data_IF_883287197353
#
_entry.id   IF_883287197353
#
_cell.length_a   1.000
_cell.length_b   1.000
_cell.length_c   1.000
_cell.angle_alpha   90.00
_cell.angle_beta   90.00
_cell.angle_gamma   90.00
#
_symmetry.space_group_name_H-M   'P 1'
#
loop_
_entity.id
_entity.type
_entity.pdbx_description
1 polymer ?
#
# COMPACT_ATOMS: atom_id res chain seq x y z
N UNK A 1 -18.25 19.70 2.01
CA UNK A 1 -17.44 20.68 1.23
C UNK A 1 -16.05 20.14 1.40
N UNK A 2 -15.52 19.53 1.79
CA UNK A 2 -13.96 19.11 1.74
C UNK A 2 -13.59 18.15 -0.13
N UNK A 3 -15.10 17.21 0.38
CA UNK A 3 -15.10 16.37 -1.13
C UNK A 3 -15.15 17.20 -2.23
N UNK A 4 -15.68 18.08 -2.31
CA UNK A 4 -15.49 18.79 -3.71
C UNK A 4 -13.77 19.66 -3.67
N UNK A 5 -13.66 20.13 -2.62
CA UNK A 5 -11.89 20.36 -3.03
C UNK A 5 -10.87 19.43 -3.32
N UNK A 6 -11.30 18.41 -2.74
CA UNK A 6 -10.19 16.98 -3.04
C UNK A 6 -10.68 16.71 -4.34
N UNK A 7 -11.39 16.33 -4.60
CA UNK A 7 -11.77 16.06 -6.45
C UNK A 7 -11.56 17.35 -7.50
N UNK A 8 -11.53 18.34 -7.11
CA UNK A 8 -10.74 19.30 -7.79
C UNK A 8 -9.47 19.65 -7.94
N UNK A 9 -8.68 19.79 -6.65
CA UNK A 9 -7.24 19.35 -6.33
C UNK A 9 -6.45 18.13 -6.86
N UNK A 10 -6.85 16.63 -6.86
CA UNK A 10 -7.11 15.88 -8.08
C UNK A 10 -6.67 16.06 -9.43
N UNK A 11 -7.61 16.64 -9.98
CA UNK A 11 -8.17 17.37 -11.18
C UNK A 11 -6.32 18.46 -11.76
N UNK A 12 -6.45 19.17 -10.54
CA UNK A 12 -5.35 20.19 -10.64
C UNK A 12 -3.50 19.58 -10.82
N UNK A 13 -3.71 18.18 -9.69
CA UNK A 13 -2.48 18.14 -9.41
C UNK A 13 -2.00 16.99 -10.73
N UNK A 14 -3.08 16.24 -11.31
CA UNK A 14 -3.14 15.52 -12.71
C UNK A 14 -2.91 16.46 -14.00
N UNK A 15 -3.51 17.36 -14.16
CA UNK A 15 -3.72 18.27 -15.21
C UNK A 15 -2.75 18.67 -15.55
N UNK A 16 -2.58 20.14 -14.15
CA UNK A 16 -1.85 20.78 -14.31
C UNK A 16 -0.27 20.65 -13.53
N UNK A 17 -0.02 19.56 -12.79
CA UNK A 17 0.89 19.85 -12.01
C UNK A 17 1.80 18.41 -12.74
N UNK A 18 0.72 17.36 -13.53
CA UNK A 18 1.67 15.73 -13.75
C UNK A 18 2.11 15.43 -12.76
N UNK A 19 1.32 14.96 -11.54
CA UNK A 19 1.41 13.95 -10.78
C UNK A 19 0.51 12.93 -10.90
N UNK A 20 1.02 11.90 -10.73
CA UNK A 20 0.34 10.47 -10.65
C UNK A 20 -0.14 9.65 -9.65
N UNK A 21 0.30 10.20 -8.40
CA UNK A 21 0.04 9.77 -7.20
C UNK A 21 -0.39 9.98 -6.26
N UNK A 22 -1.81 9.64 -5.43
CA UNK A 22 -2.43 10.32 -4.58
C UNK A 22 -2.20 9.34 -3.26
N UNK A 23 -1.82 10.07 -2.13
CA UNK A 23 -1.05 9.22 -0.94
C UNK A 23 -2.70 9.67 -0.18
N UNK A 24 -3.10 8.48 0.39
CA UNK A 24 -4.64 8.52 1.25
C UNK A 24 -4.40 7.96 2.54
N UNK A 25 -4.79 8.46 3.99
CA UNK A 25 -4.90 7.48 5.25
C UNK A 25 -5.65 6.56 4.96
N UNK A 26 -5.29 5.33 6.28
CA UNK A 26 -6.28 4.28 5.85
C UNK A 26 -7.71 4.42 6.04
N UNK A 27 -7.70 5.63 7.69
CA UNK A 27 -8.88 6.10 7.84
C UNK A 27 -9.26 7.60 7.99
N UNK A 28 -10.35 8.03 8.27
CA UNK A 28 -10.99 9.07 8.34
C UNK A 28 -11.79 9.46 9.37
N UNK A 29 -11.76 10.91 10.16
CA UNK A 29 -12.94 11.07 10.41
C UNK A 29 -14.14 11.65 9.76
N UNK A 30 -15.34 11.45 10.04
CA UNK A 30 -16.40 11.89 9.55
C UNK A 30 -16.99 12.96 10.19
N UNK A 31 -18.16 13.57 9.33
CA UNK A 31 -18.39 14.87 9.71
C UNK A 31 -19.50 14.86 11.71
N UNK A 32 -19.30 13.94 11.91
CA UNK A 32 -20.11 13.50 12.83
C UNK A 32 -19.09 12.68 13.92
N UNK A 33 -17.59 12.73 14.18
CA UNK A 33 -16.68 12.44 14.59
C UNK A 33 -16.40 11.08 15.00
N UNK A 34 -16.73 9.81 13.42
CA UNK A 34 -16.96 8.72 13.39
C UNK A 34 -15.67 8.37 12.95
N UNK A 35 -14.83 7.32 12.78
CA UNK A 35 -13.61 7.04 12.54
C UNK A 35 -14.01 6.19 11.17
N UNK A 36 -13.66 6.14 10.01
CA UNK A 36 -14.18 5.59 8.62
C UNK A 36 -13.20 4.68 8.19
N UNK A 37 -13.48 3.60 7.10
CA UNK A 37 -12.47 3.31 6.23
C UNK A 37 -12.27 4.55 5.24
N UNK A 38 -11.26 4.79 4.51
CA UNK A 38 -10.89 5.62 3.51
C UNK A 38 -11.60 4.86 2.37
N UNK A 39 -11.65 3.52 2.22
CA UNK A 39 -12.46 2.75 0.76
C UNK A 39 -14.25 2.84 1.51
N UNK A 40 -14.59 3.43 2.43
CA UNK A 40 -16.32 3.50 3.00
C UNK A 40 -16.54 4.11 1.58
N UNK A 41 -17.86 4.01 1.06
CA UNK A 41 -18.89 4.30 -0.08
C UNK A 41 -19.10 5.83 -0.39
N UNK A 42 -18.75 6.75 0.92
CA UNK A 42 -18.98 8.11 0.53
C UNK A 42 -17.50 8.87 0.00
N UNK A 43 -16.57 7.92 -0.35
CA UNK A 43 -15.55 8.36 -0.82
C UNK A 43 -15.58 7.84 -2.37
N UNK A 44 -16.59 6.87 -3.16
CA UNK A 44 -16.59 6.57 -3.77
C UNK A 44 -16.15 7.59 -5.49
N UNK A 45 -16.56 8.72 -5.07
CA UNK A 45 -15.78 10.17 -5.98
C UNK A 45 -14.72 10.38 -6.36
N UNK A 46 -13.93 9.95 -4.97
CA UNK A 46 -12.26 10.03 -5.23
C UNK A 46 -11.52 9.11 -6.26
N UNK A 47 -12.34 7.78 -5.87
CA UNK A 47 -11.83 6.15 -6.57
C UNK A 47 -12.13 6.14 -7.71
N UNK A 48 -13.29 6.98 -8.18
CA UNK A 48 -13.62 7.14 -9.48
C UNK A 48 -12.75 8.05 -10.38
N UNK A 49 -12.36 9.20 -10.17
CA UNK A 49 -11.79 10.28 -10.06
C UNK A 49 -10.32 9.32 -10.67
N UNK A 50 -9.57 8.98 -9.31
CA UNK A 50 -8.28 8.27 -9.34
C UNK A 50 -8.31 7.11 -10.54
N UNK A 51 -9.55 6.22 -11.05
CA UNK A 51 -9.70 5.33 -11.48
C UNK A 51 -9.89 5.68 -12.76
N UNK A 52 -10.66 6.75 -13.30
CA UNK A 52 -10.46 7.50 -14.47
C UNK A 52 -9.22 7.99 -15.21
N UNK A 53 -7.95 8.31 -14.06
CA UNK A 53 -6.59 9.15 -14.52
C UNK A 53 -5.77 7.93 -14.26
N UNK A 54 -6.59 6.53 -14.12
CA UNK A 54 -5.63 5.52 -13.77
C UNK A 54 -4.37 5.51 -12.71
N UNK A 55 -4.64 6.26 -11.71
CA UNK A 55 -3.43 7.06 -10.35
C UNK A 55 -3.23 5.65 -10.03
N UNK A 56 -1.74 5.78 -9.52
CA UNK A 56 -1.26 5.02 -8.35
C UNK A 56 -1.93 5.46 -6.80
N UNK A 57 -2.36 4.83 -6.07
CA UNK A 57 -2.89 5.51 -4.40
C UNK A 57 -1.61 4.58 -3.46
N UNK A 58 -1.23 5.40 -2.67
CA UNK A 58 -0.24 5.18 -1.14
C UNK A 58 -1.17 4.91 -0.65
N UNK A 59 -1.60 3.81 0.40
CA UNK A 59 -1.86 4.07 1.73
C UNK A 59 -1.55 3.97 2.77
N UNK A 60 -1.28 4.76 3.70
CA UNK A 60 -0.34 4.99 4.52
C UNK A 60 -1.42 5.07 6.32
N UNK A 61 -1.09 4.76 7.03
CA UNK A 61 -1.53 4.92 8.54
C UNK A 61 -1.33 6.45 8.85
N UNK A 62 -2.23 6.79 9.29
CA UNK A 62 -2.31 8.29 9.97
C UNK A 62 -3.39 8.37 11.27
N UNK A 63 -2.88 9.12 12.31
CA UNK A 63 -3.68 9.37 13.33
C UNK A 63 -4.20 8.64 14.29
N UNK A 64 -3.95 7.49 14.53
CA UNK A 64 -4.39 6.17 14.92
C UNK A 64 -4.59 6.28 16.52
N UNK A 65 -3.74 6.93 16.84
CA UNK A 65 -3.73 7.18 18.53
C UNK A 65 -4.92 7.85 18.60
N UNK A 66 -5.81 8.84 17.94
CA UNK A 66 -7.17 9.06 18.14
C UNK A 66 -7.84 8.09 17.97
N UNK A 67 -7.94 7.03 16.69
CA UNK A 67 -8.95 6.06 16.43
C UNK A 67 -8.78 5.01 18.18
N UNK A 68 -7.59 4.60 18.68
CA UNK A 68 -7.67 4.03 19.66
C UNK A 68 -7.36 4.60 20.70
N UNK A 69 -8.12 4.90 21.59
CA UNK A 69 -8.60 5.38 23.11
C UNK A 69 -7.75 4.78 24.02
N UNK A 70 -6.38 4.49 23.57
CA UNK A 70 -5.45 3.80 24.29
C UNK A 70 -4.20 4.67 24.71
N UNK A 71 -3.63 4.32 26.09
CA UNK A 71 -2.17 5.29 26.58
C UNK A 71 -1.10 4.45 25.06
N UNK A 72 -0.58 5.72 24.58
CA UNK A 72 1.10 5.05 23.70
C UNK A 72 1.67 5.20 24.30
N UNK A 73 1.60 4.01 25.24
CA UNK A 73 3.24 3.62 26.59
C UNK A 73 3.81 2.75 25.94
N UNK A 74 5.24 2.85 25.66
CA UNK A 74 5.58 1.52 25.21
C UNK A 74 5.76 1.65 23.30
N UNK A 75 5.78 2.79 22.77
CA UNK A 75 5.12 3.55 21.69
C UNK A 75 4.46 2.29 20.72
N UNK A 76 3.06 1.76 21.27
CA UNK A 76 2.20 0.81 20.94
C UNK A 76 2.05 1.22 19.76
N UNK A 77 1.45 2.69 19.93
CA UNK A 77 0.83 3.34 18.39
C UNK A 77 2.06 2.48 17.16
N UNK A 78 2.55 2.71 16.99
CA UNK A 78 3.56 2.82 16.13
C UNK A 78 4.01 1.17 15.60
N UNK A 79 4.52 0.50 16.81
CA UNK A 79 4.86 -0.90 16.78
C UNK A 79 3.44 -2.00 16.62
N UNK A 80 2.15 -1.15 16.83
CA UNK A 80 1.46 -2.52 16.57
C UNK A 80 0.33 -2.19 15.85
N UNK A 81 -0.45 -0.59 16.09
CA UNK A 81 -1.90 -0.69 15.36
C UNK A 81 -1.45 0.56 14.30
N UNK A 82 -0.44 1.05 13.81
CA UNK A 82 0.08 1.35 12.25
C UNK A 82 -0.29 -0.11 11.54
N UNK A 83 0.54 -1.15 11.97
CA UNK A 83 0.27 -1.98 11.13
C UNK A 83 -0.74 -2.81 11.15
N UNK A 84 -1.94 -2.91 12.27
CA UNK A 84 -3.09 -3.00 12.25
C UNK A 84 -3.92 -2.44 11.17
N UNK A 85 -3.64 -0.97 11.06
CA UNK A 85 -4.42 -0.13 10.26
C UNK A 85 -4.43 -0.77 8.72
N UNK A 86 -2.72 -1.05 8.67
CA UNK A 86 -2.44 -1.31 6.67
C UNK A 86 -3.24 -2.75 6.67
N UNK A 87 -3.21 -3.23 7.32
CA UNK A 87 -4.06 -4.74 7.55
C UNK A 87 -5.83 -4.27 7.45
N UNK A 88 -6.14 -3.59 8.24
CA UNK A 88 -7.81 -3.29 8.09
C UNK A 88 -7.88 -2.56 6.87
N UNK A 89 -7.13 -1.65 6.47
CA UNK A 89 -7.42 -1.20 5.33
C UNK A 89 -7.32 -2.03 3.91
N UNK A 90 -6.37 -2.92 4.04
CA UNK A 90 -6.17 -3.99 2.76
C UNK A 90 -7.45 -4.70 3.02
N UNK A 91 -8.02 -5.40 4.12
CA UNK A 91 -9.04 -6.28 4.34
C UNK A 91 -10.11 -5.80 3.90
N UNK A 92 -10.79 -4.48 3.98
CA UNK A 92 -11.47 -4.06 4.02
C UNK A 92 -11.77 -3.60 2.05
N UNK A 93 -10.26 -3.25 1.71
CA UNK A 93 -10.29 -2.74 0.27
C UNK A 93 -10.70 -4.11 -0.75
N UNK A 94 -9.89 -5.26 -0.28
CA UNK A 94 -10.14 -6.79 -0.79
C UNK A 94 -11.49 -6.84 -0.69
N UNK A 95 -12.56 -7.38 0.55
CA UNK A 95 -13.38 -7.42 0.46
C UNK A 95 -14.59 -6.90 0.67
N UNK A 96 -14.50 -5.28 0.22
CA UNK A 96 -15.41 -4.67 -0.25
C UNK A 96 -15.47 -4.28 -1.42
N UNK A 97 -15.19 -4.70 -2.63
CA UNK A 97 -14.95 -4.79 -3.92
C UNK A 97 -14.55 -3.61 -4.21
N UNK A 98 -13.15 -3.09 -4.20
CA UNK A 98 -12.50 -1.99 -4.44
C UNK A 98 -11.91 -2.52 -5.61
N UNK A 99 -10.80 -3.66 -5.96
CA UNK A 99 -10.69 -4.06 -6.95
C UNK A 99 -11.54 -4.46 -7.93
N UNK A 100 -13.07 -4.71 -8.32
CA UNK A 100 -14.07 -5.08 -8.99
C UNK A 100 -14.30 -3.55 -9.83
N UNK A 101 -14.48 -2.70 -8.57
CA UNK A 101 -14.85 -1.66 -9.12
C UNK A 101 -14.13 -0.68 -9.62
N UNK A 102 -13.15 -0.32 -9.09
CA UNK A 102 -12.02 0.61 -9.86
C UNK A 102 -10.87 -0.38 -10.14
N UNK A 103 -10.55 -1.09 -11.39
CA UNK A 103 -9.82 -2.11 -11.89
C UNK A 103 -8.62 -1.12 -12.43
N UNK A 104 -8.50 0.05 -12.66
CA UNK A 104 -6.99 0.66 -12.92
C UNK A 104 -6.42 1.06 -11.80
N UNK A 105 -7.20 1.51 -10.82
CA UNK A 105 -6.33 2.12 -9.51
C UNK A 105 -5.31 1.03 -9.65
N UNK A 106 -3.92 1.12 -9.22
CA UNK A 106 -2.57 0.76 -8.62
C UNK A 106 -2.71 1.33 -7.22
N UNK A 107 -3.25 -0.14 -6.20
CA UNK A 107 -2.77 0.68 -4.63
C UNK A 107 -1.73 0.02 -4.35
N UNK A 108 -0.85 0.32 -3.74
CA UNK A 108 0.00 0.34 -2.18
C UNK A 108 -0.23 0.31 -1.17
N UNK A 109 -0.27 -0.83 -0.28
CA UNK A 109 -0.17 -0.42 1.02
C UNK A 109 1.38 -0.75 1.85
N UNK A 110 1.25 0.47 2.77
CA UNK A 110 2.57 0.66 3.12
C UNK A 110 3.10 -0.19 4.45
N UNK A 111 4.01 -0.31 4.82
CA UNK A 111 4.73 -1.35 5.98
C UNK A 111 4.39 -2.72 5.61
N UNK A 112 4.70 -3.40 4.27
CA UNK A 112 4.25 -4.54 3.74
C UNK A 112 3.11 -5.15 4.13
N UNK A 113 2.11 -4.10 4.29
CA UNK A 113 0.63 -4.71 4.87
C UNK A 113 0.52 -5.84 5.66
N UNK A 114 1.67 -5.38 6.39
CA UNK A 114 2.08 -7.03 7.21
C UNK A 114 0.83 -7.77 8.10
N UNK A 115 -0.20 -7.26 8.71
CA UNK A 115 -0.98 -8.04 9.34
C UNK A 115 -1.69 -8.36 8.17
N UNK A 116 -2.14 -8.11 6.96
CA UNK A 116 -2.30 -8.63 5.79
C UNK A 116 -2.15 -10.06 5.17
N UNK A 117 -0.60 -10.47 5.57
CA UNK A 117 -0.01 -11.32 5.22
C UNK A 117 -0.26 -12.31 6.08
N UNK A 118 -0.41 -12.02 7.33
CA UNK A 118 -0.28 -13.14 8.71
C UNK A 118 -1.93 -13.45 9.06
N UNK A 119 -3.25 -12.80 8.50
CA UNK A 119 -4.66 -13.34 8.61
C UNK A 119 -5.03 -14.04 7.59
N UNK A 120 -4.14 -13.86 6.30
CA UNK A 120 -5.02 -14.54 4.94
C UNK A 120 -5.61 -15.50 5.11
N UNK A 121 -5.59 -16.93 5.59
CA UNK A 121 -5.94 -18.32 6.42
C UNK A 121 -7.54 -17.49 7.29
N UNK A 122 -7.44 -16.89 8.19
CA UNK A 122 -8.67 -15.99 8.72
C UNK A 122 -9.67 -15.60 7.77
N UNK A 123 -9.38 -14.85 6.81
CA UNK A 123 -9.94 -14.11 5.64
C UNK A 123 -10.98 -15.11 4.84
N UNK A 124 -9.68 -15.99 4.52
CA UNK A 124 -10.65 -17.30 3.58
C UNK A 124 -11.43 -17.85 4.51
N UNK A 125 -11.14 -18.30 5.54
CA UNK A 125 -12.71 -19.16 6.45
C UNK A 125 -13.74 -18.04 6.94
N UNK A 126 -13.37 -17.08 6.96
CA UNK A 126 -14.81 -16.16 7.24
C UNK A 126 -15.24 -15.95 5.37
N UNK A 127 -14.77 -15.96 4.57
CA UNK A 127 -15.10 -15.55 3.56
C UNK A 127 -16.14 -16.81 2.67
N UNK A 128 -15.82 -17.95 2.93
CA UNK A 128 -15.92 -18.97 2.69
C UNK A 128 -17.29 -19.36 3.89
N UNK A 129 -17.26 -19.30 4.85
CA UNK A 129 -18.69 -19.53 5.92
C UNK A 129 -19.56 -18.51 5.50
N UNK A 130 -19.30 -16.88 5.62
CA UNK A 130 -19.79 -15.87 5.32
C UNK A 130 -19.88 -15.38 4.19
N UNK A 131 -19.75 -15.73 3.10
CA UNK A 131 -19.91 -14.97 1.99
C UNK A 131 -21.28 -13.90 1.75
N UNK A 132 -22.17 -13.96 2.22
CA UNK A 132 -23.53 -12.81 2.25
C UNK A 132 -22.76 -11.20 2.81
N UNK A 133 -21.46 -11.25 4.12
CA UNK A 133 -21.12 -10.31 4.70
C UNK A 133 -19.83 -9.79 3.48
N UNK A 134 -19.84 -10.22 2.44
CA UNK A 134 -19.24 -8.97 1.84
C UNK A 134 -19.45 -8.71 0.22
N UNK A 135 -19.57 -7.52 -0.17
CA UNK A 135 -19.55 -6.77 -1.18
C UNK A 135 -18.53 -7.55 -2.16
N UNK A 136 -17.29 -6.89 -2.49
CA UNK A 136 -16.55 -8.05 -2.87
C UNK A 136 -16.69 -9.58 -3.39
N UNK A 137 -16.86 -9.85 -4.62
CA UNK A 137 -16.89 -11.52 -5.17
C UNK A 137 -15.37 -12.19 -5.58
N UNK A 138 -14.22 -11.24 -5.28
CA UNK A 138 -12.89 -12.32 -5.55
C UNK A 138 -12.85 -12.50 -4.46
N UNK A 139 -12.55 -14.15 -4.72
CA UNK A 139 -11.94 -14.68 -3.32
C UNK A 139 -10.73 -14.58 -2.83
N UNK A 140 -10.43 -14.27 -1.13
CA UNK A 140 -9.23 -13.61 -0.98
C UNK A 140 -8.09 -14.64 -1.24
N UNK A 141 -8.24 -15.70 -1.68
CA UNK A 141 -7.05 -16.13 -2.27
C UNK A 141 -6.35 -16.00 -3.78
N UNK A 142 -7.49 -15.27 -4.54
CA UNK A 142 -7.49 -14.59 -5.94
C UNK A 142 -6.94 -13.30 -5.59
N UNK A 143 -7.22 -12.77 -4.62
CA UNK A 143 -6.94 -11.64 -4.41
C UNK A 143 -4.89 -11.04 -3.98
N UNK A 144 -4.68 -12.62 -3.61
CA UNK A 144 -3.01 -12.50 -3.48
C UNK A 144 -2.51 -12.29 -4.85
N UNK A 145 -1.36 -11.67 -5.22
CA UNK A 145 -0.36 -11.46 -5.77
C UNK A 145 -1.23 -10.77 -6.89
N UNK A 146 -2.69 -10.11 -6.86
CA UNK A 146 -3.13 -9.12 -7.21
C UNK A 146 -2.31 -8.54 -8.74
N UNK A 147 -2.83 -7.99 -9.82
CA UNK A 147 -1.50 -6.99 -10.51
C UNK A 147 -1.86 -5.68 -10.00
N UNK A 148 -2.90 -5.06 -9.61
CA UNK A 148 -3.11 -3.95 -8.95
C UNK A 148 -2.80 -3.75 -7.28
N UNK A 149 -2.33 -4.56 -6.80
CA UNK A 149 -2.08 -4.38 -5.13
C UNK A 149 -0.61 -4.67 -4.92
N UNK A 150 -0.01 -3.63 -4.18
CA UNK A 150 1.83 -3.67 -3.87
C UNK A 150 1.69 -3.19 -2.60
N UNK A 151 2.80 -3.91 -2.12
CA UNK A 151 3.47 -3.55 -0.90
C UNK A 151 4.86 -3.35 -0.94
N UNK A 152 5.04 -2.07 0.07
CA UNK A 152 6.27 -2.02 0.19
C UNK A 152 7.46 -2.69 1.38
N UNK A 153 8.79 -2.26 1.16
CA UNK A 153 9.88 -3.32 1.69
C UNK A 153 9.83 -2.85 2.78
N UNK A 154 9.08 -2.38 3.36
CA UNK A 154 9.34 -1.61 5.16
C UNK A 154 8.53 -3.05 6.14
N UNK A 155 9.35 -4.08 5.96
CA UNK A 155 9.20 -4.83 7.38
C UNK A 155 9.82 -5.33 8.35
N UNK A 156 10.91 -4.62 8.12
CA UNK A 156 12.25 -4.42 9.38
C UNK A 156 13.10 -6.07 9.33
N UNK A 157 12.34 -7.14 8.78
CA UNK A 157 13.01 -8.68 8.91
C UNK A 157 12.40 -9.28 7.71
N UNK A 158 14.01 -10.46 7.26
CA UNK A 158 13.45 -11.16 6.56
C UNK A 158 12.27 -12.35 6.48
N UNK A 159 11.56 -13.00 7.53
CA UNK A 159 11.30 -13.29 7.97
C UNK A 159 9.60 -12.85 7.48
N UNK A 160 9.32 -12.03 8.19
CA UNK A 160 8.40 -11.23 7.86
C UNK A 160 7.82 -10.73 6.28
N UNK A 161 9.24 -10.36 5.12
CA UNK A 161 9.69 -10.38 4.20
C UNK A 161 9.28 -11.54 2.96
N UNK A 162 9.81 -12.69 3.60
CA UNK A 162 9.82 -13.91 3.12
C UNK A 162 8.33 -14.60 2.73
N UNK A 163 7.66 -14.11 4.15
CA UNK A 163 5.98 -14.35 4.28
C UNK A 163 5.45 -13.54 3.23
N UNK A 164 6.01 -12.32 2.92
CA UNK A 164 5.22 -11.43 1.77
C UNK A 164 5.50 -11.74 0.37
N UNK A 165 6.58 -12.07 0.05
CA UNK A 165 6.97 -12.89 -0.73
C UNK A 165 6.39 -14.22 -1.23
N UNK A 166 6.44 -15.10 -0.56
CA UNK A 166 5.18 -16.13 -0.83
C UNK A 166 4.10 -16.03 -0.69
N UNK A 167 3.21 -15.03 -0.46
CA UNK A 167 1.75 -14.38 -0.25
C UNK A 167 1.62 -14.25 -1.81
N UNK A 168 2.53 -12.49 -1.51
CA UNK A 168 2.06 -11.58 -2.68
C UNK A 168 2.61 -12.22 -4.09
N UNK A 169 3.85 -13.51 -4.44
CA UNK A 169 4.89 -12.56 -5.35
C UNK A 169 5.70 -11.47 -5.34
N UNK A 170 6.91 -11.74 -5.97
CA UNK A 170 7.69 -10.12 -6.07
C UNK A 170 7.71 -9.72 -6.77
N UNK A 171 6.62 -9.64 -7.83
CA UNK A 171 6.18 -8.58 -8.85
C UNK A 171 5.26 -7.52 -8.26
N UNK A 172 4.14 -8.41 -6.86
CA UNK A 172 3.79 -6.87 -6.34
C UNK A 172 4.71 -6.30 -5.01
N UNK A 173 5.61 -6.57 -4.91
CA UNK A 173 6.53 -5.48 -4.18
C UNK A 173 7.11 -4.41 -4.48
N UNK A 174 7.80 -3.65 -3.57
CA UNK A 174 8.11 -1.96 -4.45
C UNK A 174 8.90 -1.96 -3.20
N UNK A 175 10.12 -0.66 -3.85
CA UNK A 175 11.24 -0.25 -2.50
C UNK A 175 10.32 0.59 -2.20
N UNK A 176 10.40 0.43 -0.75
CA UNK A 176 10.03 2.07 0.30
C UNK A 176 10.73 2.08 1.52
N UNK A 177 10.65 2.98 1.92
CA UNK A 177 11.87 3.56 3.04
C UNK A 177 11.39 4.12 4.38
N UNK A 178 9.99 4.52 4.38
CA UNK A 178 9.35 5.52 5.60
C UNK A 178 10.12 7.04 5.53
N UNK A 179 11.25 7.13 4.81
CA UNK A 179 12.19 8.14 5.01
C UNK A 179 10.86 9.60 5.35
N UNK A 180 11.22 10.85 6.62
CA UNK A 180 12.73 10.69 7.21
C UNK A 180 11.29 9.88 8.69
N UNK A 181 10.95 9.39 8.89
CA UNK A 181 10.48 8.54 10.16
C UNK A 181 11.81 7.58 11.00
N UNK A 182 11.52 7.23 12.41
CA UNK A 182 12.72 7.14 13.12
C UNK A 182 12.36 5.66 12.95
N UNK A 183 11.22 4.87 12.23
CA UNK A 183 11.30 3.54 11.92
C UNK A 183 11.55 3.18 10.43
N UNK A 184 12.13 4.34 9.62
CA UNK A 184 12.47 3.84 8.20
C UNK A 184 13.43 3.30 8.11
N UNK A 185 13.89 2.74 6.85
CA UNK A 185 15.53 2.33 6.57
C UNK A 185 16.14 3.18 5.81
N UNK A 186 16.56 3.98 7.20
CA UNK A 186 17.60 5.20 6.32
C UNK A 186 18.92 4.96 6.71
N UNK A 187 19.92 5.45 6.35
CA UNK A 187 20.86 5.54 7.14
C UNK A 187 21.52 6.10 8.21
N UNK A 188 21.85 4.95 9.11
CA UNK A 188 22.21 4.83 10.17
C UNK A 188 22.70 4.28 11.26
N UNK A 189 24.13 5.02 11.54
CA UNK A 189 25.01 3.78 12.37
C UNK A 189 24.51 2.92 13.95
N UNK A 190 23.56 4.18 14.47
CA UNK A 190 23.02 3.43 15.74
C UNK A 190 22.22 2.07 15.30
N UNK A 191 21.86 2.09 14.46
CA UNK A 191 20.85 0.75 14.04
C UNK A 191 21.49 0.16 12.99
N UNK A 192 22.37 0.73 12.60
CA UNK A 192 23.27 -0.40 11.10
C UNK A 192 22.50 -0.31 10.31
N UNK A 193 21.80 0.33 10.00
CA UNK A 193 20.72 0.31 8.80
C UNK A 193 20.81 1.73 7.54
N UNK A 194 20.26 1.19 6.61
CA UNK A 194 20.99 1.76 5.15
C UNK A 194 19.88 1.94 4.84
N UNK A 195 19.54 2.90 3.25
CA UNK A 195 18.31 2.12 2.20
C UNK A 195 18.71 0.98 1.44
N UNK A 196 18.23 -0.14 1.40
CA UNK A 196 17.68 -1.93 1.43
C UNK A 196 18.43 -2.73 1.61
N UNK A 197 18.74 -2.12 3.25
CA UNK A 197 19.37 -3.25 3.90
C UNK A 197 18.84 -4.26 3.78
N UNK A 198 17.55 -4.08 3.95
CA UNK A 198 16.84 -5.59 3.80
C UNK A 198 16.68 -6.70 2.99
N UNK A 199 16.75 -5.47 1.64
CA UNK A 199 16.99 -6.81 0.06
C UNK A 199 18.10 -6.93 0.27
N UNK A 200 19.11 -6.73 0.85
CA UNK A 200 20.20 -7.23 0.73
C UNK A 200 20.44 -8.62 1.44
N UNK A 201 20.09 -8.35 3.01
CA UNK A 201 19.92 -9.76 3.72
C UNK A 201 18.91 -10.57 2.78
N UNK A 202 17.77 -10.27 2.21
CA UNK A 202 16.95 -11.16 1.54
C UNK A 202 17.75 -12.09 0.60
N UNK A 203 18.41 -10.99 -0.20
CA UNK A 203 19.34 -11.97 -1.22
C UNK A 203 20.04 -12.60 -1.42
N UNK A 204 21.05 -12.17 -0.03
CA UNK A 204 22.34 -13.12 0.37
C UNK A 204 21.49 -14.42 1.62
N UNK A 205 20.08 -14.14 1.87
CA UNK A 205 19.34 -15.34 2.47
C UNK A 205 18.95 -16.62 1.52
N UNK A 206 18.90 -15.92 -0.12
CA UNK A 206 18.51 -16.73 -1.27
C UNK A 206 17.11 -16.42 -1.22
N UNK A 207 15.93 -15.37 -0.48
CA UNK A 207 14.58 -15.28 -0.30
C UNK A 207 14.38 -15.00 -1.52
N UNK A 208 15.03 -13.72 -2.06
CA UNK A 208 14.80 -13.26 -3.63
C UNK A 208 16.17 -13.49 -4.48
N UNK A 209 16.55 -14.12 -5.41
CA UNK A 209 17.05 -13.54 -6.74
C UNK A 209 17.50 -12.03 -7.15
N UNK A 210 18.78 -12.04 -8.40
CA UNK A 210 18.86 -10.81 -8.39
C UNK A 210 18.00 -10.44 -9.31
N UNK A 211 17.12 -11.21 -10.04
CA UNK A 211 16.23 -10.04 -11.27
C UNK A 211 14.67 -9.67 -10.63
N UNK A 212 14.43 -10.25 -9.16
CA UNK A 212 13.70 -10.01 -7.91
C UNK A 212 14.38 -8.75 -7.58
N UNK A 213 15.45 -8.69 -7.00
CA UNK A 213 15.88 -7.29 -6.31
C UNK A 213 15.88 -6.30 -6.98
N UNK A 214 16.25 -6.59 -8.57
CA UNK A 214 16.45 -4.94 -9.61
C UNK A 214 14.80 -4.84 -9.99
N UNK A 215 13.86 -5.63 -9.90
CA UNK A 215 12.04 -5.72 -10.18
C UNK A 215 11.71 -4.62 -8.79
N UNK A 216 12.03 -5.26 -7.55
CA UNK A 216 11.56 -4.61 -6.56
C UNK A 216 12.59 -2.75 -6.21
N UNK A 217 13.15 -2.85 -6.77
CA UNK A 217 14.02 -1.47 -6.81
C UNK A 217 13.74 -0.61 -7.66
N UNK A 218 13.50 -1.04 -9.20
CA UNK A 218 13.05 -0.11 -10.54
C UNK A 218 11.43 -0.58 -10.79
N UNK A 219 11.82 -1.90 -11.62
CA UNK A 219 11.01 -1.89 -12.62
C UNK A 219 9.22 -2.10 -11.89
N UNK A 220 9.15 -2.43 -10.49
CA UNK A 220 7.80 -2.48 -9.85
C UNK A 220 7.45 -1.45 -9.89
N UNK A 221 8.43 -0.55 -8.78
CA UNK A 221 7.97 0.98 -8.69
C UNK A 221 7.76 1.57 -10.09
N UNK A 222 8.50 1.85 -11.50
CA UNK A 222 7.80 2.15 -12.55
C UNK A 222 6.37 1.14 -13.23
N UNK A 223 6.10 0.23 -12.84
CA UNK A 223 5.07 -0.10 -13.34
C UNK A 223 3.90 0.36 -12.19
N UNK A 224 4.13 0.48 -11.06
CA UNK A 224 3.24 0.86 -9.87
C UNK A 224 2.23 2.16 -10.51
N UNK A 225 4.00 2.67 -10.44
CA UNK A 225 3.45 4.71 -10.73
C UNK A 225 2.40 4.73 -12.76
N UNK A 226 3.23 3.93 -13.60
CA UNK A 226 2.48 4.23 -14.72
C UNK A 226 2.30 3.55 -15.34
N UNK A 227 1.63 2.14 -14.81
CA UNK A 227 0.63 1.03 -15.35
C UNK A 227 2.36 0.33 -16.51
N UNK A 228 1.70 -0.13 -17.20
CA UNK A 228 2.06 -0.23 -18.78
C UNK A 228 2.32 0.62 -19.75
N UNK A 229 2.37 1.37 -19.46
CA UNK A 229 2.90 3.15 -20.21
C UNK A 229 4.28 2.77 -20.38
N UNK A 230 4.96 2.57 -21.25
CA UNK A 230 6.11 2.75 -21.68
C UNK A 230 7.12 3.66 -21.95
N UNK A 231 5.74 4.57 -22.75
CA UNK A 231 6.63 5.56 -23.09
C UNK A 231 6.28 6.85 -22.28
N UNK A 232 5.91 6.97 -21.07
CA UNK A 232 5.99 7.65 -19.43
C UNK A 232 6.96 7.13 -18.74
N UNK A 233 7.57 5.99 -18.98
CA UNK A 233 8.94 5.42 -18.48
C UNK A 233 9.89 5.27 -19.07
N UNK A 234 9.86 5.42 -20.28
CA UNK A 234 10.94 5.96 -21.38
C UNK A 234 11.70 7.40 -21.25
N UNK A 235 10.77 8.48 -20.92
CA UNK A 235 10.46 9.58 -21.07
C UNK A 235 10.84 10.05 -19.73
N UNK A 236 10.69 9.42 -18.85
CA UNK A 236 11.50 9.80 -17.31
C UNK A 236 12.62 9.32 -17.23
N UNK A 237 13.02 7.89 -17.93
CA UNK A 237 14.34 7.31 -17.73
C UNK A 237 15.00 8.39 -18.97
N UNK A 238 14.78 9.09 -19.53
CA UNK A 238 15.73 10.13 -20.78
C UNK A 238 15.97 10.93 -19.76
N UNK A 239 14.35 12.11 -18.71
CA UNK A 239 14.57 12.98 -17.99
C UNK A 239 15.49 12.84 -17.02
N UNK A 240 16.34 11.60 -16.66
CA UNK A 240 16.81 11.22 -15.48
C UNK A 240 18.47 11.82 -15.67
N UNK A 241 18.68 11.18 -17.30
CA UNK A 241 20.29 10.38 -17.63
C UNK A 241 20.62 11.81 -18.20
N UNK A 242 19.70 13.21 -18.88
CA UNK A 242 20.27 14.14 -19.13
C UNK A 242 20.43 15.21 -18.00
#
# INVERSE_FOLDING_TARGET
>A
MYKRQALWEIERCVEELNLNVLCLPTHFMDSIGQWRSVFDRENDAIFELANHYKLAIEIHPYDGDKMIKLENTSWRFHLIWMLAQCGDAYHFYTLNGMQERYPNIRTCFAHGGQMAQMNLGRRIQGFDGRPDLFEGKIHPRKAVGHSNIYFDTLVHDTGSFDLMIKRQGSSQIIMGLDDPYPLGEMESEAQSSYPGKLLDLAKNQKIINQNQYDDIWEDNVLRRLFGEDQKKIIDLTNKILT
#
